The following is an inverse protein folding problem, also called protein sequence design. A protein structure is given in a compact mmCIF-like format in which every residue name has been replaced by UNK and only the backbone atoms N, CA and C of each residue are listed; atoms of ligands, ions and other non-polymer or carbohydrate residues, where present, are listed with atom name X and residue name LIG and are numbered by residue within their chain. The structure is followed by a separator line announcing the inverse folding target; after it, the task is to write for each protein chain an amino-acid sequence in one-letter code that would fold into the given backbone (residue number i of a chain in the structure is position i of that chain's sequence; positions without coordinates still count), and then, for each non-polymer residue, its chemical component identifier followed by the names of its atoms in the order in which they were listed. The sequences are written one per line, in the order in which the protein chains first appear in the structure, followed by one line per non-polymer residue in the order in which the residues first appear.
data_IF_509896303477
#
_entry.id   IF_509896303477
#
_cell.length_a   1.000
_cell.length_b   1.000
_cell.length_c   1.000
_cell.angle_alpha   90.00
_cell.angle_beta   90.00
_cell.angle_gamma   90.00
#
_symmetry.space_group_name_H-M   'P 1'
#
loop_
_entity.id
_entity.type
_entity.pdbx_description
1 polymer ?
#
# COMPACT_ATOMS: atom_id res chain seq x y z
N UNK A 1 -9.23 0.66 -18.21
CA UNK A 1 -8.02 0.35 -17.08
C UNK A 1 -8.52 -0.37 -16.11
N UNK A 2 -7.88 -1.38 -15.87
CA UNK A 2 -8.99 -2.11 -14.85
C UNK A 2 -8.00 -1.91 -13.59
N UNK A 3 -8.92 -1.56 -12.52
CA UNK A 3 -8.37 -1.54 -10.95
C UNK A 3 -7.82 -2.56 -10.48
N UNK A 4 -6.51 -2.93 -10.55
CA UNK A 4 -6.15 -3.90 -10.16
C UNK A 4 -6.26 -4.29 -8.52
N UNK A 5 -6.99 -4.49 -7.97
CA UNK A 5 -7.32 -4.67 -6.75
C UNK A 5 -5.87 -5.42 -5.92
N UNK A 6 -5.18 -4.00 -5.29
CA UNK A 6 -3.47 -4.65 -4.67
C UNK A 6 -4.10 -5.87 -3.82
N UNK A 7 -3.22 -6.96 -3.69
CA UNK A 7 -3.81 -7.91 -3.17
C UNK A 7 -2.79 -7.66 -1.53
N UNK A 8 -3.49 -7.25 -0.17
CA UNK A 8 -2.63 -6.98 0.94
C UNK A 8 -1.91 -7.83 1.37
N UNK A 9 -1.45 -8.72 1.26
CA UNK A 9 -0.89 -9.58 1.34
C UNK A 9 0.47 -9.56 0.44
N UNK A 10 0.50 -8.67 -0.76
CA UNK A 10 1.92 -8.35 -1.55
C UNK A 10 1.86 -7.13 -0.90
N UNK A 11 1.13 -6.36 -0.95
CA UNK A 11 1.66 -4.88 -0.14
C UNK A 11 2.68 -5.14 1.25
N UNK A 12 2.08 -6.22 1.94
CA UNK A 12 3.23 -6.25 2.94
C UNK A 12 4.38 -6.89 3.11
N UNK A 13 4.36 -7.59 2.00
CA UNK A 13 5.56 -8.35 1.36
C UNK A 13 6.41 -7.12 0.93
N UNK A 14 5.82 -5.89 -0.09
CA UNK A 14 6.33 -4.78 -0.03
C UNK A 14 6.87 -3.95 0.56
N UNK A 15 6.30 -3.83 1.15
CA UNK A 15 6.74 -2.63 2.52
C UNK A 15 7.62 -3.69 3.23
N UNK A 16 7.92 -4.83 3.55
CA UNK A 16 8.88 -5.38 4.84
C UNK A 16 10.10 -5.15 3.73
N UNK A 17 9.86 -6.06 2.54
CA UNK A 17 11.18 -5.72 1.87
C UNK A 17 12.04 -4.69 1.88
N UNK A 18 11.22 -3.00 1.73
CA UNK A 18 11.47 -2.17 2.22
C UNK A 18 11.95 -1.55 3.34
N UNK A 19 11.42 -1.52 4.41
CA UNK A 19 11.69 -2.10 5.63
C UNK A 19 13.11 -1.99 6.21
N UNK A 20 13.67 -3.49 5.13
CA UNK A 20 14.64 -3.91 5.42
C UNK A 20 15.77 -3.52 4.17
N UNK A 21 15.29 -2.51 3.61
CA UNK A 21 16.58 -1.37 2.36
C UNK A 21 16.36 -2.90 1.49
N UNK A 22 15.83 -3.46 1.31
CA UNK A 22 16.21 -5.29 0.19
C UNK A 22 15.69 -4.38 -1.30
N UNK A 23 16.57 -4.47 -2.48
CA UNK A 23 15.87 -4.14 -3.55
C UNK A 23 15.21 -5.15 -4.51
N UNK A 24 14.80 -5.10 -5.03
CA UNK A 24 13.83 -6.34 -6.02
C UNK A 24 15.09 -7.20 -6.57
N UNK A 25 15.90 -6.90 -6.79
CA UNK A 25 16.96 -7.85 -7.56
C UNK A 25 17.79 -8.93 -6.22
N UNK A 26 17.96 -8.53 -5.05
CA UNK A 26 18.39 -8.93 -4.17
C UNK A 26 17.44 -10.06 -3.20
N UNK A 27 16.38 -9.82 -3.29
CA UNK A 27 15.37 -10.71 -2.93
C UNK A 27 15.36 -11.72 -3.90
N UNK A 28 14.98 -11.33 -5.23
CA UNK A 28 14.73 -12.22 -6.27
C UNK A 28 16.14 -13.62 -6.43
N UNK A 29 17.60 -12.58 -6.29
CA UNK A 29 18.70 -13.59 -6.31
C UNK A 29 18.67 -14.58 -5.05
N UNK A 30 18.30 -14.15 -3.95
CA UNK A 30 17.94 -15.30 -2.41
C UNK A 30 17.10 -15.91 -2.95
N UNK A 31 15.69 -16.15 -3.74
CA UNK A 31 15.29 -16.77 -4.21
C UNK A 31 15.32 -17.75 -5.21
N UNK A 32 16.66 -17.40 -6.35
CA UNK A 32 16.98 -17.99 -6.51
C UNK A 32 16.05 -18.11 -8.56
N UNK A 33 15.65 -16.68 -8.78
CA UNK A 33 14.80 -16.44 -9.86
C UNK A 33 15.26 -15.24 -10.24
N UNK A 34 14.51 -14.96 -11.54
CA UNK A 34 14.66 -13.70 -12.21
C UNK A 34 14.14 -12.84 -11.80
N UNK A 35 14.86 -11.12 -11.79
CA UNK A 35 14.49 -10.22 -10.64
C UNK A 35 12.81 -9.76 -11.69
N UNK A 36 12.71 -9.95 -12.98
CA UNK A 36 11.45 -9.91 -13.80
C UNK A 36 10.00 -10.48 -13.11
N UNK A 37 10.31 -11.76 -12.55
CA UNK A 37 9.77 -13.17 -12.29
C UNK A 37 9.39 -12.35 -10.71
N UNK A 38 10.19 -12.08 -10.00
CA UNK A 38 10.15 -11.30 -8.67
C UNK A 38 8.89 -9.99 -8.74
N UNK A 39 9.59 -9.05 -9.62
CA UNK A 39 8.81 -8.00 -9.59
C UNK A 39 7.18 -8.28 -10.20
N UNK A 40 6.85 -9.41 -11.16
CA UNK A 40 5.55 -9.68 -11.47
C UNK A 40 5.07 -10.47 -9.88
N UNK A 41 5.55 -11.47 -9.56
CA UNK A 41 5.01 -11.71 -8.46
C UNK A 41 4.39 -10.92 -7.26
N UNK A 42 5.68 -9.64 -7.04
CA UNK A 42 5.38 -8.45 -5.81
C UNK A 42 4.41 -7.66 -6.50
N UNK A 43 4.18 -7.62 -7.67
CA UNK A 43 2.93 -6.74 -7.95
C UNK A 43 1.89 -7.69 -8.53
N UNK A 44 1.72 -8.65 -8.15
CA UNK A 44 0.65 -9.79 -8.25
C UNK A 44 0.11 -10.08 -9.77
N UNK A 45 1.10 -9.26 -10.80
CA UNK A 45 0.80 -10.34 -12.48
C UNK A 45 0.97 -12.22 -12.14
N UNK A 46 1.97 -12.47 -11.58
CA UNK A 46 2.02 -13.65 -11.20
C UNK A 46 1.88 -14.29 -9.93
N UNK A 47 1.19 -15.14 -9.60
CA UNK A 47 0.16 -15.90 -8.19
C UNK A 47 1.63 -16.56 -7.69
N UNK A 48 2.00 -15.83 -6.15
CA UNK A 48 3.04 -16.58 -5.51
C UNK A 48 2.96 -17.78 -5.36
N UNK A 49 3.48 -19.19 -5.31
CA UNK A 49 3.34 -20.59 -4.66
C UNK A 49 4.06 -20.10 -3.38
N UNK A 50 2.93 -21.40 -2.67
CA UNK A 50 2.94 -21.79 -1.39
C UNK A 50 4.71 -21.77 -0.45
N UNK A 51 5.44 -22.72 -1.21
CA UNK A 51 7.15 -22.47 -1.81
C UNK A 51 7.81 -21.54 -1.85
N UNK A 52 7.18 -20.47 -2.80
CA UNK A 52 8.09 -19.00 -2.34
C UNK A 52 7.61 -18.36 -1.31
N UNK A 53 6.52 -18.20 -0.88
CA UNK A 53 5.74 -17.98 0.83
C UNK A 53 6.71 -17.92 1.57
N UNK A 54 6.76 -19.11 1.69
CA UNK A 54 7.63 -19.58 2.80
C UNK A 54 9.03 -19.50 2.86
N UNK A 55 9.79 -19.38 1.63
CA UNK A 55 11.11 -18.80 0.83
C UNK A 55 10.98 -17.24 1.47
N UNK A 56 9.92 -16.34 0.99
CA UNK A 56 9.83 -15.23 1.01
C UNK A 56 9.77 -14.82 2.66
N UNK A 57 8.87 -15.56 3.65
CA UNK A 57 8.87 -15.52 4.66
C UNK A 57 10.23 -15.89 5.54
N UNK A 58 11.47 -16.75 5.31
CA UNK A 58 12.76 -16.34 5.91
C UNK A 58 13.38 -15.37 5.27
N UNK A 59 13.28 -15.37 4.12
CA UNK A 59 14.15 -13.81 3.50
C UNK A 59 13.75 -12.67 4.46
N UNK A 60 12.72 -12.22 4.58
CA UNK A 60 12.36 -10.96 4.80
C UNK A 60 12.34 -10.93 6.58
N UNK A 61 12.51 -12.46 6.93
CA UNK A 61 12.55 -12.22 8.23
C UNK A 61 11.12 -11.91 8.91
N UNK A 62 10.05 -12.76 8.12
CA UNK A 62 8.67 -12.32 8.43
C UNK A 62 7.80 -13.48 9.10
N UNK A 63 7.76 -14.49 10.07
CA UNK A 63 7.31 -15.58 10.08
C UNK A 63 5.99 -15.54 10.05
N UNK A 64 5.23 -14.11 10.39
CA UNK A 64 3.57 -13.98 10.39
C UNK A 64 3.14 -14.56 8.79
N UNK A 65 4.04 -14.42 7.53
CA UNK A 65 3.78 -14.85 6.15
C UNK A 65 3.15 -16.41 6.07
N UNK A 66 3.11 -16.90 7.34
CA UNK A 66 2.75 -18.49 7.74
C UNK A 66 1.54 -18.94 6.30
N UNK A 67 1.49 -19.76 5.43
CA UNK A 67 0.46 -20.16 4.65
C UNK A 67 -0.60 -20.17 5.05
N UNK A 68 -1.15 -21.10 5.97
CA UNK A 68 -2.18 -20.99 6.53
C UNK A 68 -3.23 -20.23 7.32
N UNK A 69 -2.53 -19.00 7.65
CA UNK A 69 -3.49 -17.82 8.15
C UNK A 69 -3.63 -16.46 7.31
N UNK A 70 -3.72 -16.79 5.74
CA UNK A 70 -4.03 -15.96 4.75
C UNK A 70 -5.54 -16.77 3.62
N UNK A 71 -6.50 -16.16 5.31
CA UNK A 71 -7.82 -16.31 4.84
C UNK A 71 -8.07 -15.05 3.21
N UNK A 72 -8.12 -15.85 2.46
CA UNK A 72 -8.20 -14.81 1.19
C UNK A 72 -9.26 -13.45 1.76
N UNK A 73 -8.38 -12.58 1.31
CA UNK A 73 -8.80 -10.71 1.92
C UNK A 73 -9.66 -10.72 1.18
N UNK A 74 -11.28 -10.22 1.54
CA UNK A 74 -11.93 -9.92 0.60
C UNK A 74 -11.72 -8.27 0.20
N UNK A 75 -11.13 -7.78 -0.98
CA UNK A 75 -10.85 -6.98 -2.06
C UNK A 75 -11.34 -5.62 -1.29
N UNK A 76 -9.91 -5.15 -1.11
CA UNK A 76 -9.70 -3.77 -0.30
C UNK A 76 -9.83 -2.39 -1.59
N UNK A 77 -10.41 -1.94 -1.35
CA UNK A 77 -10.40 -0.32 -2.33
C UNK A 77 -9.57 0.42 -1.93
N UNK A 78 -8.71 0.94 -2.51
CA UNK A 78 -8.30 2.34 -2.13
C UNK A 78 -7.87 3.33 -2.62
N UNK A 79 -8.91 3.02 -4.71
CA UNK A 79 -9.14 4.27 -5.07
C UNK A 79 -9.42 5.43 -4.57
N UNK A 80 -10.39 4.76 -3.51
CA UNK A 80 -10.99 6.16 -2.12
C UNK A 80 -10.60 6.84 -1.33
N UNK A 81 -8.83 6.44 -0.63
CA UNK A 81 -8.26 6.92 -0.02
C UNK A 81 -7.19 7.55 -0.30
N UNK A 82 -7.24 7.89 -1.67
CA UNK A 82 -5.87 9.00 -2.57
C UNK A 82 -6.18 9.76 -2.77
N UNK A 83 -7.50 9.88 -3.13
CA UNK A 83 -8.04 10.87 -3.68
C UNK A 83 -8.73 12.17 -2.19
N UNK A 84 -8.60 11.75 -1.17
CA UNK A 84 -9.49 12.75 -0.14
C UNK A 84 -7.94 13.16 0.82
N UNK A 85 -7.23 13.02 0.65
CA UNK A 85 -5.69 13.66 1.07
C UNK A 85 -5.32 14.98 0.52
N UNK A 86 -5.74 15.16 -0.66
CA UNK A 86 -5.27 16.40 -1.73
C UNK A 86 -5.64 17.80 -2.03
N UNK A 87 -6.97 17.89 -1.48
CA UNK A 87 -8.12 18.71 -1.32
C UNK A 87 -8.25 19.96 -0.35
N UNK A 88 -7.85 19.51 1.19
CA UNK A 88 -7.84 20.08 2.30
C UNK A 88 -6.72 20.92 2.16
N UNK A 89 -6.94 22.32 2.38
CA UNK A 89 -5.05 23.11 2.26
C UNK A 89 -5.20 23.43 3.73
N UNK A 90 -3.92 22.87 4.49
CA UNK A 90 -3.98 22.91 5.62
C UNK A 90 -3.82 24.19 6.46
N UNK A 91 -4.54 25.22 6.36
CA UNK A 91 -4.28 26.68 6.55
C UNK A 91 -5.97 26.62 7.85
N UNK A 92 -6.14 26.33 8.76
CA UNK A 92 -7.55 26.53 9.92
C UNK A 92 -8.02 25.58 10.61
N UNK A 93 -6.84 24.30 11.20
CA UNK A 93 -7.29 23.57 11.99
C UNK A 93 -7.66 24.21 13.79
N UNK A 94 -8.86 25.12 13.79
CA UNK A 94 -9.44 25.16 14.93
C UNK A 94 -9.93 23.88 15.65
N UNK A 95 -9.88 23.65 17.31
CA UNK A 95 -10.46 21.97 17.45
C UNK A 95 -11.75 21.86 17.21
N UNK A 96 -12.08 21.09 16.33
CA UNK A 96 -13.22 20.12 16.07
C UNK A 96 -13.73 19.53 17.68
N UNK A 97 -14.37 19.84 18.64
CA UNK A 97 -15.45 18.98 19.40
C UNK A 97 -16.40 18.63 18.79
N UNK A 98 -17.00 17.66 18.96
CA UNK A 98 -17.92 16.97 18.47
C UNK A 98 -18.12 16.73 16.90
N UNK A 99 -17.99 15.47 16.25
CA UNK A 99 -18.31 15.22 15.62
C UNK A 99 -19.84 14.28 15.33
N UNK A 100 -21.41 14.64 14.83
CA UNK A 100 -21.81 13.56 14.47
C UNK A 100 -22.33 13.64 13.45
N UNK A 101 -21.58 11.85 13.56
CA UNK A 101 -21.80 11.03 12.00
C UNK A 101 -23.40 11.30 11.55
N UNK A 102 -23.26 11.71 10.19
CA UNK A 102 -24.86 11.70 9.54
C UNK A 102 -24.67 10.28 8.29
N UNK A 103 -25.41 9.39 8.80
CA UNK A 103 -25.29 8.14 7.81
C UNK A 103 -25.35 8.05 6.32
N UNK A 104 -24.69 7.60 4.84
CA UNK A 104 -24.91 7.07 4.21
C UNK A 104 -23.47 6.30 3.31
N UNK A 105 -23.01 4.99 3.94
CA UNK A 105 -22.56 4.02 3.03
C UNK A 105 -22.15 3.07 3.63
N UNK A 106 -23.31 1.71 4.11
CA UNK A 106 -22.49 0.72 4.96
C UNK A 106 -21.80 -0.32 3.91
N UNK A 107 -20.16 -0.03 4.04
CA UNK A 107 -19.01 -0.90 3.74
C UNK A 107 -17.65 -0.58 4.02
N UNK A 108 -17.34 1.03 3.95
CA UNK A 108 -15.96 1.34 3.99
C UNK A 108 -15.78 2.02 5.67
N UNK A 109 -16.31 2.03 6.38
CA UNK A 109 -16.36 2.65 7.53
C UNK A 109 -15.51 1.81 8.49
N UNK A 110 -15.24 0.31 8.47
CA UNK A 110 -15.00 -0.60 9.21
C UNK A 110 -13.14 -0.82 8.85
N UNK A 111 -12.97 -0.50 7.50
CA UNK A 111 -11.34 -0.44 6.81
C UNK A 111 -10.45 0.92 7.57
N UNK A 112 -11.39 2.16 7.83
CA UNK A 112 -10.79 3.46 8.42
C UNK A 112 -10.16 3.47 9.45
N UNK A 113 -10.93 2.43 10.03
CA UNK A 113 -10.86 2.36 11.87
C UNK A 113 -9.43 1.60 11.83
N UNK A 114 -9.25 0.59 11.55
CA UNK A 114 -8.24 -0.41 11.14
C UNK A 114 -7.24 0.16 10.78
N UNK A 115 -6.81 1.35 10.13
CA UNK A 115 -5.98 1.63 9.35
C UNK A 115 -5.42 3.03 10.52
N UNK A 116 -6.46 3.35 11.03
CA UNK A 116 -6.12 4.71 12.31
C UNK A 116 -5.40 3.99 12.93
N UNK A 117 -5.65 3.01 13.24
CA UNK A 117 -4.88 2.29 14.42
C UNK A 117 -3.75 1.97 14.20
N UNK A 118 -3.67 1.25 12.71
CA UNK A 118 -2.16 0.94 12.59
C UNK A 118 -1.65 2.04 12.30
N UNK A 119 -1.89 3.34 11.87
CA UNK A 119 -1.34 4.43 11.54
C UNK A 119 -0.83 4.85 13.03
N UNK A 120 -1.47 5.11 13.86
CA UNK A 120 -1.08 5.45 14.57
C UNK A 120 -0.05 4.71 16.24
N UNK A 121 0.34 3.55 15.67
CA UNK A 121 0.95 2.66 15.88
C UNK A 121 2.13 2.96 15.10
N UNK A 122 2.54 3.61 13.95
CA UNK A 122 3.65 3.55 13.03
C UNK A 122 4.78 4.58 13.75
N UNK A 123 6.05 4.19 13.55
CA UNK A 123 7.10 4.65 13.50
C UNK A 123 7.01 6.03 12.93
N UNK A 124 7.56 7.28 13.16
CA UNK A 124 7.52 8.36 12.73
C UNK A 124 8.34 8.77 11.14
N UNK A 125 9.48 7.73 11.25
CA UNK A 125 9.99 6.82 9.89
C UNK A 125 9.54 6.17 9.31
N UNK A 126 7.90 5.40 9.33
CA UNK A 126 7.68 4.38 8.10
C UNK A 126 6.41 5.57 7.74
N UNK A 127 5.78 6.51 8.49
CA UNK A 127 4.80 7.36 8.08
C UNK A 127 5.85 8.15 7.02
N UNK A 128 6.66 8.68 7.31
CA UNK A 128 7.37 9.52 6.23
C UNK A 128 7.79 8.78 5.09
N UNK A 129 7.68 7.51 5.08
CA UNK A 129 8.00 6.11 4.04
C UNK A 129 6.79 6.15 3.44
N UNK A 130 5.64 5.94 3.50
CA UNK A 130 4.35 5.98 3.23
C UNK A 130 4.04 7.19 2.40
N UNK A 131 4.28 8.60 3.44
CA UNK A 131 3.55 9.86 2.54
C UNK A 131 4.80 9.68 1.22
N UNK A 132 5.99 9.28 1.62
CA UNK A 132 7.37 9.49 0.15
C UNK A 132 6.84 8.22 -0.92
N UNK A 133 6.35 7.36 -0.12
CA UNK A 133 5.41 6.34 -2.08
C UNK A 133 4.32 6.93 -2.40
N UNK A 134 3.27 7.46 -1.62
CA UNK A 134 2.40 7.92 -1.78
C UNK A 134 2.83 9.22 -2.88
N UNK A 135 3.58 10.20 -2.58
CA UNK A 135 3.90 11.02 -3.07
C UNK A 135 4.80 10.77 -4.93
N UNK A 136 5.10 9.47 -4.80
CA UNK A 136 5.80 8.88 -5.67
C UNK A 136 4.61 8.06 -7.08
N UNK A 137 3.62 7.60 -6.27
CA UNK A 137 2.54 7.03 -7.27
C UNK A 137 1.84 7.91 -7.29
N UNK A 138 1.73 8.89 -6.86
CA UNK A 138 0.39 9.93 -7.33
C UNK A 138 1.56 10.81 -8.23
N UNK A 139 1.99 9.99 -9.41
CA UNK A 139 2.65 11.07 -10.72
C UNK A 139 2.45 12.33 -10.29
N UNK A 140 3.90 13.52 -10.82
CA UNK A 140 3.37 14.63 -10.54
C UNK A 140 2.02 15.24 -12.05
N UNK A 141 1.47 15.65 -11.57
CA UNK A 141 0.21 16.06 -12.71
C UNK A 141 1.08 17.22 -13.42
N UNK A 142 0.88 16.18 -15.19
CA UNK A 142 1.75 16.79 -16.25
C UNK A 142 1.11 18.05 -16.48
N UNK A 143 1.58 18.93 -15.99
CA UNK A 143 1.23 20.47 -16.16
C UNK A 143 1.20 20.96 -17.95
N UNK A 144 1.77 19.95 -18.70
CA UNK A 144 2.60 20.46 -19.62
C UNK A 144 1.17 21.13 -21.15
N UNK A 145 -0.20 21.07 -20.57
CA UNK A 145 -1.31 21.03 -21.57
C UNK A 145 -1.96 22.04 -21.06
N UNK A 146 -2.01 22.92 -21.22
CA UNK A 146 -2.62 24.44 -21.21
C UNK A 146 -1.60 25.82 -21.56
N UNK A 147 -0.90 25.48 -22.83
CA UNK A 147 -0.67 26.57 -23.56
C UNK A 147 -1.90 27.54 -23.93
N UNK A 148 -2.22 28.68 -23.93
CA UNK A 148 -3.17 29.80 -24.76
C UNK A 148 -3.06 29.40 -25.99
N UNK A 149 -4.31 28.85 -26.47
CA UNK A 149 -4.66 28.98 -28.10
C UNK A 149 -4.92 30.53 -28.16
N UNK A 150 -4.27 30.89 -29.61
CA UNK A 150 -4.47 31.88 -30.10
C UNK A 150 -5.46 32.11 -31.13
#
# INVERSE_FOLDING_TARGET
MRERSQNPLLLKIMLRRLELRLTQGEVADAMEIGQTTYSAKERGAIKISTVDLSKLAKILNFPELDVENVKSPRNIDFSVMIKREMDEPSALREPVTSYKSTSHEKGSDIHLTQFLDCWEEMSSKQKEMLIDLARNLVGKPDYRSFGPEK
#
